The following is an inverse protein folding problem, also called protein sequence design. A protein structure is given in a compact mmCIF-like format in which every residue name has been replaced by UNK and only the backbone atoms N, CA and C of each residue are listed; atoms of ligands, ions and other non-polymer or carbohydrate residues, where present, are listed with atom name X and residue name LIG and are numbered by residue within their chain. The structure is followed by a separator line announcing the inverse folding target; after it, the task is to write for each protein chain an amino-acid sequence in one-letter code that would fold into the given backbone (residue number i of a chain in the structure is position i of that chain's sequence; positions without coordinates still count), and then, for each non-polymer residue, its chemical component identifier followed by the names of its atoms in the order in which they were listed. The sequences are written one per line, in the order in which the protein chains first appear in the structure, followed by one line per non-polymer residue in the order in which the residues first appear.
data_IF_413110850119
#
_entry.id   IF_413110850119
#
_cell.length_a   1.000
_cell.length_b   1.000
_cell.length_c   1.000
_cell.angle_alpha   90.00
_cell.angle_beta   90.00
_cell.angle_gamma   90.00
#
_symmetry.space_group_name_H-M   'P 1'
#
loop_
_entity.id
_entity.type
_entity.pdbx_description
1 polymer ?
#
# COMPACT_ATOMS: atom_id res chain seq x y z
N UNK A 1 2.48 -4.78 -12.25
CA UNK A 1 3.76 -6.43 -11.32
C UNK A 1 3.16 -7.06 -10.54
N UNK A 2 3.54 -8.84 -10.07
CA UNK A 2 3.28 -9.22 -9.52
C UNK A 2 3.74 -8.77 -7.73
N UNK A 3 3.07 -9.51 -7.00
CA UNK A 3 3.18 -9.58 -5.32
C UNK A 3 4.77 -9.52 -5.65
N UNK A 4 5.49 -10.24 -5.43
CA UNK A 4 7.35 -10.60 -5.52
C UNK A 4 7.44 -9.24 -5.77
N UNK A 5 7.81 -9.01 -7.40
CA UNK A 5 7.91 -7.64 -7.94
C UNK A 5 8.40 -6.59 -7.19
N UNK A 6 6.75 -5.78 -6.24
CA UNK A 6 6.62 -4.59 -5.12
C UNK A 6 7.15 -5.15 -4.52
N UNK A 7 7.72 -6.25 -3.98
CA UNK A 7 8.74 -6.15 -2.68
C UNK A 7 10.14 -6.50 -3.03
N UNK A 8 10.36 -6.38 -3.93
CA UNK A 8 11.63 -6.09 -4.78
C UNK A 8 11.98 -5.02 -5.04
N UNK A 9 10.89 -4.16 -5.53
CA UNK A 9 11.00 -3.14 -5.78
C UNK A 9 10.96 -1.97 -5.08
N UNK A 10 10.01 -2.36 -4.00
CA UNK A 10 10.03 -1.44 -2.80
C UNK A 10 10.76 -1.70 -1.34
N UNK A 11 11.57 -2.80 -1.77
CA UNK A 11 12.42 -3.74 -0.22
C UNK A 11 11.49 -3.93 1.06
N UNK A 12 9.47 -4.07 0.67
CA UNK A 12 8.87 -4.38 1.95
C UNK A 12 9.32 -5.80 2.45
N UNK A 13 9.26 -6.07 4.08
CA UNK A 13 8.87 -7.08 4.25
C UNK A 13 7.45 -7.66 3.64
N UNK A 14 8.16 -9.26 4.20
CA UNK A 14 6.23 -10.68 3.69
C UNK A 14 5.41 -10.77 5.02
N UNK A 15 5.85 -9.87 6.07
CA UNK A 15 4.87 -9.21 6.75
C UNK A 15 4.41 -8.09 6.45
N UNK A 16 5.09 -7.16 6.29
CA UNK A 16 3.91 -5.54 5.81
C UNK A 16 3.36 -5.72 4.43
N UNK A 17 3.96 -6.57 3.40
CA UNK A 17 2.89 -7.26 2.52
C UNK A 17 1.69 -7.95 2.88
N UNK A 18 1.68 -8.63 3.78
CA UNK A 18 0.50 -10.00 4.30
C UNK A 18 -0.40 -8.63 5.14
N UNK A 19 -0.20 -7.64 5.75
CA UNK A 19 -0.68 -6.05 6.32
C UNK A 19 -1.44 -5.46 5.49
N UNK A 20 -1.03 -5.13 4.51
CA UNK A 20 -1.53 -4.57 3.19
C UNK A 20 -2.58 -5.27 2.72
N UNK A 21 -2.37 -7.03 2.38
CA UNK A 21 -3.37 -8.36 1.97
C UNK A 21 -4.93 -7.68 2.53
N UNK A 22 -4.40 -7.62 3.95
CA UNK A 22 -5.37 -7.69 4.82
C UNK A 22 -6.03 -6.63 5.69
N UNK A 23 -5.87 -5.12 4.37
CA UNK A 23 -6.16 -4.14 4.78
C UNK A 23 -5.82 -3.31 6.30
N UNK A 24 -5.12 -3.78 7.40
CA UNK A 24 -4.19 -3.63 7.84
C UNK A 24 -3.02 -2.79 7.75
N UNK A 25 -3.29 -1.39 9.07
CA UNK A 25 -2.73 -0.35 8.77
C UNK A 25 -1.01 -0.82 8.51
N UNK A 26 -0.16 0.37 7.39
CA UNK A 26 1.41 0.42 7.45
C UNK A 26 1.81 1.61 8.41
N UNK A 27 3.15 1.94 8.32
CA UNK A 27 3.60 3.36 8.51
C UNK A 27 3.27 4.16 7.05
N UNK A 28 3.88 5.39 6.88
CA UNK A 28 3.46 6.09 5.61
C UNK A 28 4.67 5.80 4.96
N UNK A 29 5.87 5.62 5.42
CA UNK A 29 7.20 5.25 4.71
C UNK A 29 6.89 4.26 3.69
N UNK A 30 6.11 2.98 4.04
CA UNK A 30 5.81 2.24 3.57
C UNK A 30 4.82 3.06 1.84
N UNK A 31 4.02 3.65 2.23
CA UNK A 31 3.15 3.84 1.32
C UNK A 31 4.08 4.61 0.44
N UNK A 32 5.34 5.91 0.87
CA UNK A 32 5.91 6.75 -0.01
C UNK A 32 6.58 5.74 -1.00
N UNK A 33 7.40 4.73 -0.61
CA UNK A 33 8.44 3.24 -1.32
C UNK A 33 7.28 2.60 -2.17
N UNK A 34 6.24 2.82 -1.78
CA UNK A 34 5.19 2.19 -3.08
C UNK A 34 4.90 2.97 -3.90
N UNK A 35 4.51 4.42 -3.75
CA UNK A 35 4.80 5.39 -5.05
C UNK A 35 5.63 5.64 -5.35
N UNK A 36 6.91 5.34 -5.35
CA UNK A 36 7.73 5.49 -5.76
C UNK A 36 8.16 4.78 -6.65
N UNK A 37 8.01 3.24 -6.26
CA UNK A 37 7.91 1.91 -7.21
C UNK A 37 7.18 1.67 -8.30
N UNK A 38 5.82 2.54 -8.10
CA UNK A 38 4.52 2.80 -8.96
C UNK A 38 5.07 3.78 -10.30
N UNK A 39 5.40 4.85 -9.28
CA UNK A 39 5.33 6.51 -10.32
C UNK A 39 4.05 6.55 -10.17
N UNK A 40 3.33 6.34 -8.59
CA UNK A 40 2.29 7.35 -8.53
C UNK A 40 2.02 7.99 -7.39
N UNK A 41 0.87 8.94 -7.19
CA UNK A 41 0.99 9.56 -5.87
C UNK A 41 0.10 8.67 -5.00
N UNK A 42 -0.09 9.34 -3.63
CA UNK A 42 -0.45 8.85 -2.48
C UNK A 42 -2.22 8.55 -2.80
N UNK A 43 -2.83 9.54 -3.62
CA UNK A 43 -4.32 9.07 -3.99
C UNK A 43 -4.84 8.16 -5.02
N UNK A 44 -3.14 7.71 -5.79
CA UNK A 44 -3.44 6.63 -6.89
C UNK A 44 -4.15 5.05 -6.16
N UNK A 45 -3.36 4.90 -4.73
CA UNK A 45 -3.43 3.81 -4.32
C UNK A 45 -4.19 3.57 -3.16
N UNK A 46 -4.67 4.58 -2.29
CA UNK A 46 -5.34 4.38 -1.18
C UNK A 46 -6.57 5.82 -1.24
N UNK A 47 -7.23 5.87 -0.50
CA UNK A 47 -8.36 6.76 -0.01
C UNK A 47 -8.57 6.88 1.47
N UNK A 48 -9.13 7.98 1.83
CA UNK A 48 -9.36 8.25 3.30
C UNK A 48 -11.08 7.97 3.38
N UNK A 49 -11.81 7.20 4.14
CA UNK A 49 -13.12 6.93 4.05
C UNK A 49 -13.36 7.23 5.50
N UNK A 50 -14.48 8.31 5.46
CA UNK A 50 -14.88 8.74 6.74
C UNK A 50 -15.77 7.80 7.40
N UNK A 51 -15.85 7.67 8.71
CA UNK A 51 -15.93 6.59 9.65
C UNK A 51 -17.86 6.11 9.46
N UNK A 52 -17.81 5.00 8.93
CA UNK A 52 -19.40 4.81 8.43
C UNK A 52 -19.57 4.80 6.89
N UNK A 53 -18.86 5.21 6.12
CA UNK A 53 -18.81 5.06 4.87
C UNK A 53 -18.58 3.71 4.50
N UNK A 54 -19.41 3.24 4.21
CA UNK A 54 -18.93 2.07 3.23
C UNK A 54 -19.63 2.17 1.73
N UNK A 55 -18.13 1.43 0.89
CA UNK A 55 -18.28 1.31 -0.08
C UNK A 55 -19.48 1.11 -1.04
N UNK A 56 -19.63 2.12 -1.75
CA UNK A 56 -21.32 2.02 -2.20
C UNK A 56 -20.91 1.39 -3.75
#
# INVERSE_FOLDING_TARGET
MKKQDLMAATGISTTTMTKLNKGRNVNTDILVRICNALRCDVSDIMEIIPEGGKDE
#
